data_IF_915417858053
#
_entry.id   IF_915417858053
#
_cell.length_a   1.000
_cell.length_b   1.000
_cell.length_c   1.000
_cell.angle_alpha   90.00
_cell.angle_beta   90.00
_cell.angle_gamma   90.00
#
_symmetry.space_group_name_H-M   'P 1'
#
loop_
_entity.id
_entity.type
_entity.pdbx_description
1 polymer ?
#
# COMPACT_ATOMS: atom_id res chain seq x y z
N UNK A 1 17.74 -30.02 0.57
CA UNK A 1 15.90 -30.46 0.92
C UNK A 1 15.28 -29.48 0.65
N UNK A 2 14.10 -30.08 -0.38
CA UNK A 2 13.29 -30.02 -0.83
C UNK A 2 12.38 -28.56 -0.65
N UNK A 3 12.08 -27.62 -1.63
CA UNK A 3 11.11 -26.36 -1.20
C UNK A 3 9.87 -26.66 -2.07
N UNK A 4 9.34 -27.14 -0.33
CA UNK A 4 8.10 -27.53 -0.60
C UNK A 4 7.23 -26.36 -1.34
N UNK A 5 7.17 -26.37 -2.38
CA UNK A 5 6.41 -24.83 -2.97
C UNK A 5 4.90 -24.87 -2.49
N UNK A 6 4.25 -24.52 -1.68
CA UNK A 6 3.11 -24.01 -1.06
C UNK A 6 2.06 -23.57 -1.84
N UNK A 7 1.07 -24.23 -1.96
CA UNK A 7 -0.34 -23.42 -3.09
C UNK A 7 -1.68 -22.32 -2.27
N UNK A 8 -1.32 -21.06 -3.08
CA UNK A 8 -2.07 -20.52 -2.00
C UNK A 8 -3.34 -20.32 -3.38
N UNK A 9 -4.22 -21.01 -2.90
CA UNK A 9 -5.78 -21.08 -3.09
C UNK A 9 -6.93 -19.78 -2.27
N UNK A 10 -6.84 -17.86 -3.43
CA UNK A 10 -7.69 -17.09 -2.97
C UNK A 10 -8.91 -17.72 -3.92
N UNK A 11 -9.54 -17.47 -2.70
CA UNK A 11 -11.38 -17.16 -3.42
C UNK A 11 -11.47 -15.86 -2.33
N UNK A 12 -12.66 -15.19 -2.39
CA UNK A 12 -13.76 -14.12 -1.60
C UNK A 12 -13.10 -14.06 -0.44
N UNK A 13 -12.45 -13.22 0.24
CA UNK A 13 -12.58 -12.31 1.69
C UNK A 13 -13.64 -11.87 2.24
N UNK A 14 -14.24 -11.69 3.15
CA UNK A 14 -15.05 -11.31 3.69
C UNK A 14 -14.79 -10.52 5.16
N UNK A 15 -15.39 -9.89 5.22
CA UNK A 15 -15.57 -8.90 6.77
C UNK A 15 -15.89 -9.25 7.96
N UNK A 16 -15.06 -9.29 8.71
CA UNK A 16 -15.16 -9.43 10.04
C UNK A 16 -15.81 -8.41 10.59
N UNK A 17 -15.82 -7.09 10.67
CA UNK A 17 -15.41 -5.71 10.86
C UNK A 17 -17.15 -6.15 10.74
N UNK A 18 -18.35 -6.09 9.78
CA UNK A 18 -18.90 -5.80 9.52
C UNK A 18 -20.50 -6.89 9.77
N UNK A 19 -21.39 -6.90 9.47
CA UNK A 19 -22.67 -7.96 10.18
C UNK A 19 -22.87 -8.43 8.82
N UNK A 20 -22.75 -7.95 7.54
CA UNK A 20 -23.39 -8.08 6.00
C UNK A 20 -21.87 -8.75 5.67
N UNK A 21 -20.85 -8.81 6.44
CA UNK A 21 -19.39 -9.16 5.86
C UNK A 21 -19.23 -8.69 4.34
N UNK A 22 -19.29 -7.55 4.06
CA UNK A 22 -19.10 -7.11 3.22
C UNK A 22 -18.08 -5.21 3.60
N UNK A 23 -16.94 -5.41 2.44
CA UNK A 23 -16.26 -4.01 3.07
C UNK A 23 -16.68 -3.20 4.06
N UNK A 24 -16.43 -2.09 4.43
CA UNK A 24 -16.87 -0.81 5.07
C UNK A 24 -16.20 0.13 4.05
N UNK A 25 -17.05 1.49 4.30
CA UNK A 25 -16.75 2.32 3.90
C UNK A 25 -15.86 3.76 4.76
N UNK A 26 -14.78 4.83 4.45
CA UNK A 26 -14.36 5.49 5.17
C UNK A 26 -14.61 6.75 5.12
N UNK A 27 -15.56 7.43 5.76
CA UNK A 27 -15.86 8.91 5.48
C UNK A 27 -14.62 9.81 6.37
N UNK A 28 -14.37 10.90 5.16
CA UNK A 28 -13.88 12.00 5.82
C UNK A 28 -14.32 13.47 6.00
N UNK A 29 -15.72 13.05 6.18
CA UNK A 29 -16.48 14.50 6.93
C UNK A 29 -17.04 14.86 5.73
N UNK A 30 -15.93 16.43 5.60
CA UNK A 30 -16.26 17.52 4.73
C UNK A 30 -15.52 17.42 3.34
N UNK A 31 -14.89 16.44 3.66
CA UNK A 31 -13.92 15.88 2.16
C UNK A 31 -14.10 14.77 1.56
N UNK A 32 -13.88 14.21 0.49
CA UNK A 32 -13.48 12.98 -0.58
C UNK A 32 -12.28 12.75 -0.64
N UNK A 33 -12.22 11.60 -0.60
CA UNK A 33 -10.85 11.25 -0.47
C UNK A 33 -10.63 10.22 -1.70
N UNK A 34 -8.72 9.68 -1.66
CA UNK A 34 -8.93 8.35 -2.46
C UNK A 34 -7.44 7.85 -2.39
N UNK A 35 -7.36 6.22 -2.03
CA UNK A 35 -6.32 6.15 -1.53
C UNK A 35 -6.07 5.89 -0.16
N UNK A 36 -6.79 5.37 0.80
CA UNK A 36 -6.51 5.73 2.13
C UNK A 36 -5.78 4.58 2.79
N UNK A 37 -5.07 4.71 4.14
CA UNK A 37 -4.34 4.37 4.80
C UNK A 37 -5.07 4.30 6.28
N UNK A 38 -4.97 2.91 6.59
CA UNK A 38 -5.46 2.56 8.10
C UNK A 38 -4.30 2.18 9.15
N UNK A 39 -4.30 3.03 10.43
CA UNK A 39 -3.26 1.91 11.41
C UNK A 39 -3.59 2.07 12.56
N UNK A 40 -3.52 1.23 13.50
CA UNK A 40 -4.48 1.58 14.91
C UNK A 40 -3.62 2.33 15.43
N UNK A 41 -4.62 3.01 16.45
CA UNK A 41 -3.86 4.61 17.16
C UNK A 41 -2.67 4.20 18.05
N UNK A 42 -2.14 4.42 18.53
CA UNK A 42 -0.81 4.58 19.16
C UNK A 42 -1.53 4.25 20.91
N UNK A 43 -2.56 4.82 21.71
CA UNK A 43 -2.83 4.90 22.53
C UNK A 43 -4.41 4.72 23.01
N UNK A 44 -5.17 5.07 22.01
CA UNK A 44 -6.57 4.91 21.90
C UNK A 44 -6.99 3.53 21.84
N UNK A 45 -7.40 2.57 22.60
CA UNK A 45 -8.31 1.49 21.59
C UNK A 45 -9.46 1.75 21.11
N UNK A 46 -9.66 1.03 19.92
CA UNK A 46 -11.03 0.95 19.25
C UNK A 46 -10.56 2.37 18.49
N UNK A 47 -9.45 3.05 18.38
CA UNK A 47 -9.50 4.39 17.36
C UNK A 47 -8.68 4.04 16.62
N UNK A 48 -8.62 4.23 15.22
CA UNK A 48 -7.48 4.17 14.00
C UNK A 48 -6.93 5.51 13.52
N UNK A 49 -5.90 6.09 13.10
CA UNK A 49 -5.59 7.03 12.23
C UNK A 49 -5.64 6.80 10.98
N UNK A 50 -6.51 7.46 10.00
CA UNK A 50 -7.00 7.31 9.04
C UNK A 50 -6.09 8.33 8.15
N UNK A 51 -5.78 8.00 7.13
CA UNK A 51 -5.12 8.98 5.88
C UNK A 51 -5.75 8.62 4.22
N UNK A 52 -5.91 9.79 3.50
CA UNK A 52 -6.09 9.69 1.88
C UNK A 52 -5.63 10.51 1.40
N UNK A 53 -5.56 10.56 0.18
CA UNK A 53 -5.49 12.04 -0.86
C UNK A 53 -6.39 12.58 -1.07
N UNK A 54 -6.82 13.84 -0.84
CA UNK A 54 -7.81 14.98 -0.86
C UNK A 54 -8.08 14.78 -2.51
N UNK A 55 -9.40 14.40 -2.74
CA UNK A 55 -10.10 14.72 -3.86
C UNK A 55 -10.74 15.73 -4.41
N UNK A 56 -11.72 16.14 -3.66
CA UNK A 56 -12.82 17.21 -3.82
C UNK A 56 -13.11 17.49 -2.10
N UNK A 57 -13.75 18.95 -2.32
CA UNK A 57 -13.97 19.60 -1.35
C UNK A 57 -15.85 19.06 -1.22
N UNK A 58 -16.42 18.61 -0.47
CA UNK A 58 -17.81 18.29 -0.64
C UNK A 58 -19.00 18.88 -0.38
N UNK A 59 -18.11 20.16 0.03
CA UNK A 59 -19.35 21.42 0.15
C UNK A 59 -18.92 22.97 -1.05
N UNK A 60 -17.85 22.11 -1.91
CA UNK A 60 -17.97 22.73 -2.87
C UNK A 60 -19.40 22.34 -4.05
N UNK A 61 -20.27 23.15 -3.77
CA UNK A 61 -21.43 22.66 -4.51
C UNK A 61 -21.28 23.15 -6.07
N UNK A 62 -20.11 23.06 -6.77
CA UNK A 62 -19.66 23.66 -8.13
C UNK A 62 -20.28 22.94 -8.91
N UNK A 63 -21.51 22.95 -10.07
CA UNK A 63 -22.44 22.33 -11.12
C UNK A 63 -21.25 22.79 -12.20
N UNK A 64 -20.11 22.70 -12.27
CA UNK A 64 -19.10 22.62 -13.20
C UNK A 64 -17.96 21.29 -13.21
N UNK A 65 -17.99 20.72 -14.34
CA UNK A 65 -17.24 19.89 -14.53
C UNK A 65 -15.76 20.28 -14.64
N UNK A 66 -15.58 20.94 -13.79
CA UNK A 66 -14.10 21.70 -14.32
C UNK A 66 -13.22 21.61 -12.64
N UNK A 67 -13.66 21.10 -11.56
CA UNK A 67 -12.56 20.80 -10.63
C UNK A 67 -11.95 19.87 -10.40
N UNK A 68 -11.76 19.02 -11.42
CA UNK A 68 -10.39 17.69 -11.34
C UNK A 68 -9.63 17.90 -12.00
N UNK A 69 -8.79 19.69 -12.33
CA UNK A 69 -7.50 19.80 -12.62
C UNK A 69 -7.14 20.75 -11.49
N UNK A 70 -7.45 20.34 -10.12
CA UNK A 70 -6.64 21.03 -9.44
C UNK A 70 -4.78 20.47 -9.61
N UNK A 71 -3.98 21.72 -9.35
CA UNK A 71 -2.39 21.03 -9.45
C UNK A 71 -1.96 20.94 -7.62
N UNK A 72 -3.05 20.96 -7.22
CA UNK A 72 -2.99 20.94 -5.61
C UNK A 72 -3.48 19.61 -4.94
N UNK A 73 -2.41 19.12 -4.39
CA UNK A 73 -2.55 17.39 -3.78
C UNK A 73 -2.06 17.75 -2.37
N UNK A 74 -2.75 16.90 -1.79
CA UNK A 74 -2.59 17.25 -0.27
C UNK A 74 -3.22 15.61 0.25
N UNK A 75 -2.50 15.80 1.50
CA UNK A 75 -3.07 14.18 2.57
C UNK A 75 -3.78 14.87 3.45
N UNK A 76 -4.92 14.23 3.77
CA UNK A 76 -5.87 14.28 4.72
C UNK A 76 -4.94 13.60 5.80
N UNK A 77 -5.43 13.61 7.34
CA UNK A 77 -5.52 13.21 8.56
C UNK A 77 -6.81 13.05 9.19
N UNK A 78 -7.02 11.70 9.90
CA UNK A 78 -8.25 12.55 10.80
C UNK A 78 -7.89 11.09 12.07
N UNK A 79 -8.26 11.07 13.33
CA UNK A 79 -8.87 10.25 14.65
C UNK A 79 -10.04 9.57 13.37
N UNK A 80 -10.74 7.87 13.73
CA UNK A 80 -11.44 7.86 13.01
C UNK A 80 -11.92 6.44 14.42
N UNK A 81 -13.12 5.95 14.24
CA UNK A 81 -14.05 5.13 14.86
C UNK A 81 -15.09 4.38 14.44
N UNK A 82 -15.54 3.04 14.59
CA UNK A 82 -16.19 2.28 14.03
C UNK A 82 -17.95 2.74 14.03
N UNK A 83 -18.87 3.29 12.90
CA UNK A 83 -19.80 4.00 13.44
C UNK A 83 -21.07 2.33 12.26
N UNK A 84 -22.57 2.62 12.86
CA UNK A 84 -23.35 2.21 12.45
C UNK A 84 -23.19 0.74 12.11
N UNK A 85 -22.63 -0.08 13.32
CA UNK A 85 -22.20 -1.22 14.08
C UNK A 85 -21.05 -1.65 12.71
N UNK A 86 -20.22 -1.19 13.00
CA UNK A 86 -18.66 -1.55 12.00
C UNK A 86 -19.18 -1.33 10.52
N UNK A 87 -19.93 -0.67 9.28
CA UNK A 87 -19.90 -0.19 8.30
C UNK A 87 -20.01 0.66 7.39
N UNK A 88 -18.89 1.58 8.53
CA UNK A 88 -18.67 3.13 8.42
C UNK A 88 -17.45 3.43 9.29
N UNK A 89 -15.94 3.56 8.71
CA UNK A 89 -15.15 4.19 9.50
C UNK A 89 -15.14 5.73 9.92
N UNK A 90 -15.58 6.80 10.32
CA UNK A 90 -15.82 7.56 10.18
C UNK A 90 -14.82 8.32 10.84
N UNK A 91 -13.95 9.80 10.58
CA UNK A 91 -13.23 10.51 11.68
C UNK A 91 -13.69 11.22 12.65
N UNK A 92 -13.44 11.23 13.94
CA UNK A 92 -14.08 12.08 14.72
C UNK A 92 -14.16 13.30 14.43
N UNK A 93 -13.41 13.95 14.12
CA UNK A 93 -13.52 15.12 13.70
C UNK A 93 -12.34 15.42 12.63
N UNK A 94 -13.08 17.06 11.87
CA UNK A 94 -12.91 17.34 10.66
C UNK A 94 -11.39 16.90 10.57
N UNK A 95 -11.27 16.66 9.18
CA UNK A 95 -9.86 16.05 8.51
C UNK A 95 -8.79 16.77 8.69
N UNK A 96 -7.49 17.37 9.03
CA UNK A 96 -6.68 17.98 8.88
C UNK A 96 -5.49 17.41 7.51
N UNK A 97 -4.96 18.52 6.86
CA UNK A 97 -4.13 17.95 5.72
C UNK A 97 -2.59 17.97 6.61
N UNK A 98 -2.11 16.74 6.22
CA UNK A 98 -0.39 16.90 6.64
C UNK A 98 0.43 17.87 6.09
N UNK A 99 1.24 18.33 6.88
CA UNK A 99 1.84 19.14 6.43
C UNK A 99 3.19 19.02 5.90
N UNK A 100 3.11 18.01 4.79
CA UNK A 100 3.98 17.96 3.73
C UNK A 100 4.28 18.56 2.83
N UNK A 101 5.97 19.39 2.92
CA UNK A 101 6.53 20.24 2.44
C UNK A 101 6.09 19.99 0.47
N UNK A 102 5.94 20.27 -0.19
CA UNK A 102 5.95 20.83 -1.92
C UNK A 102 7.19 20.63 -2.31
N UNK A 103 7.71 19.76 -2.88
CA UNK A 103 9.13 19.82 -3.49
C UNK A 103 8.84 20.35 -4.99
N UNK A 104 10.03 21.23 -4.93
CA UNK A 104 10.36 21.72 -6.06
C UNK A 104 10.44 20.67 -7.66
N UNK A 105 9.87 21.49 -8.92
CA UNK A 105 9.83 20.68 -9.74
C UNK A 105 11.33 20.64 -10.75
N UNK A 106 11.49 19.80 -10.90
CA UNK A 106 12.37 20.00 -12.32
C UNK A 106 11.99 19.75 -13.90
N UNK A 107 11.68 20.66 -14.22
CA UNK A 107 11.34 21.34 -15.84
C UNK A 107 12.31 20.29 -16.91
N UNK A 108 13.79 20.39 -16.72
CA UNK A 108 14.20 19.15 -17.76
C UNK A 108 14.02 17.95 -17.64
N UNK A 109 13.70 17.38 -16.15
CA UNK A 109 13.39 16.29 -15.89
C UNK A 109 12.45 15.74 -16.27
N UNK A 110 11.02 16.90 -16.12
CA UNK A 110 9.95 16.33 -16.74
C UNK A 110 9.35 17.06 -17.85
N UNK A 111 9.45 16.71 -18.85
CA UNK A 111 9.29 16.80 -20.25
C UNK A 111 8.15 16.10 -20.86
N UNK A 112 7.80 16.43 -22.20
CA UNK A 112 6.81 15.83 -23.02
C UNK A 112 5.47 15.67 -22.36
N UNK A 113 5.64 14.34 -22.49
CA UNK A 113 4.01 13.71 -22.23
C UNK A 113 4.13 13.77 -20.28
N UNK A 114 5.26 14.44 -19.61
CA UNK A 114 5.56 14.37 -17.94
C UNK A 114 5.24 16.04 -17.89
N UNK A 115 5.14 16.42 -18.45
CA UNK A 115 5.11 18.09 -18.49
C UNK A 115 4.43 18.51 -16.66
N UNK A 116 3.35 17.37 -17.37
CA UNK A 116 2.37 17.83 -16.21
C UNK A 116 2.49 17.65 -14.60
N UNK A 117 3.36 16.72 -14.52
CA UNK A 117 3.94 16.55 -13.44
C UNK A 117 4.80 17.51 -12.42
N UNK A 118 5.81 18.45 -13.49
CA UNK A 118 6.19 19.50 -12.90
C UNK A 118 5.20 20.38 -12.86
N UNK A 119 4.02 20.69 -12.64
CA UNK A 119 3.21 21.46 -12.22
C UNK A 119 2.23 20.73 -11.00
N UNK A 120 2.68 19.60 -10.58
CA UNK A 120 1.99 18.92 -9.57
C UNK A 120 2.32 19.57 -8.03
N UNK A 121 2.07 20.11 -7.23
CA UNK A 121 2.46 21.20 -6.01
C UNK A 121 1.49 20.02 -4.36
N UNK A 122 2.97 19.15 -3.99
CA UNK A 122 2.09 18.12 -2.83
C UNK A 122 2.81 16.81 -3.16
N UNK A 123 2.42 16.23 -2.18
CA UNK A 123 2.45 15.20 -1.73
C UNK A 123 1.22 14.09 -2.37
N UNK A 124 1.60 13.21 -3.76
CA UNK A 124 0.83 12.44 -4.32
C UNK A 124 0.41 10.72 -3.43
N UNK A 125 -0.77 9.93 -3.45
CA UNK A 125 -0.71 8.84 -2.94
C UNK A 125 -0.15 8.20 -1.98
N UNK A 126 -0.09 9.01 -0.89
CA UNK A 126 0.09 8.75 0.47
C UNK A 126 0.53 7.79 1.29
N UNK A 127 1.26 6.56 1.30
CA UNK A 127 0.99 5.36 2.70
C UNK A 127 1.29 5.62 3.71
N UNK A 128 0.72 5.72 4.90
CA UNK A 128 1.05 5.35 6.25
C UNK A 128 0.98 4.08 6.35
N UNK A 129 1.76 3.59 7.33
CA UNK A 129 1.99 2.68 7.89
C UNK A 129 3.31 2.17 8.98
N UNK A 130 3.10 1.33 9.96
CA UNK A 130 3.98 0.99 10.83
C UNK A 130 5.20 0.52 9.92
N UNK A 131 6.28 0.70 10.55
CA UNK A 131 7.67 -0.02 10.83
C UNK A 131 7.88 -0.70 11.79
N UNK A 132 9.41 -1.46 12.70
CA UNK A 132 9.32 -2.15 13.42
C UNK A 132 9.05 -1.32 14.47
N UNK A 133 9.50 -0.10 14.87
CA UNK A 133 9.87 0.47 15.90
C UNK A 133 8.71 1.78 15.12
N UNK A 134 8.66 2.41 14.45
CA UNK A 134 7.89 3.82 13.82
C UNK A 134 7.04 3.85 12.46
N UNK A 135 5.60 4.42 13.10
CA UNK A 135 5.42 5.08 11.80
C UNK A 135 5.64 5.60 10.27
N UNK A 136 5.68 5.34 9.65
CA UNK A 136 6.00 5.87 8.10
C UNK A 136 5.35 6.63 7.27
N UNK A 137 5.18 7.51 6.51
CA UNK A 137 4.73 8.00 5.68
C UNK A 137 5.24 8.21 4.08
N UNK A 138 4.67 7.23 3.25
CA UNK A 138 5.84 7.15 1.60
C UNK A 138 4.67 7.50 0.71
N UNK A 139 4.94 8.53 0.00
CA UNK A 139 4.70 9.57 -0.83
C UNK A 139 5.46 9.63 -2.21
N UNK A 140 4.19 10.32 -3.63
CA UNK A 140 5.14 10.48 -4.25
C UNK A 140 5.20 12.20 -4.44
N UNK A 141 6.41 12.85 -4.96
CA UNK A 141 6.54 14.01 -5.33
C UNK A 141 7.68 14.80 -6.27
N UNK A 142 7.87 15.52 -6.49
CA UNK A 142 8.87 15.37 -7.84
C UNK A 142 10.03 15.68 -6.93
N UNK A 143 11.03 15.13 -7.93
CA UNK A 143 12.68 14.43 -7.54
C UNK A 143 13.58 15.19 -7.69
N UNK A 144 14.66 15.07 -7.54
CA UNK A 144 15.72 15.79 -7.72
C UNK A 144 16.54 14.66 -8.78
N UNK A 145 16.45 13.50 -8.62
CA UNK A 145 16.63 12.58 -9.54
C UNK A 145 16.41 12.76 -10.65
N UNK A 146 15.03 12.17 -10.82
CA UNK A 146 13.70 12.16 -12.08
C UNK A 146 12.71 12.82 -12.05
N UNK A 147 12.23 12.68 -13.24
CA UNK A 147 10.68 13.87 -13.07
C UNK A 147 9.94 13.81 -11.80
N UNK A 148 9.71 12.62 -11.39
CA UNK A 148 8.39 12.20 -10.06
C UNK A 148 9.01 11.04 -9.29
N UNK A 149 9.53 11.28 -8.08
CA UNK A 149 10.01 10.14 -7.25
C UNK A 149 9.46 9.93 -5.99
N UNK A 150 9.60 8.57 -5.37
CA UNK A 150 9.87 8.15 -3.48
C UNK A 150 9.94 8.77 -2.72
N UNK A 151 9.09 9.54 -1.32
CA UNK A 151 9.75 9.77 -0.37
C UNK A 151 8.99 9.39 0.89
N UNK A 152 9.75 9.05 1.60
CA UNK A 152 10.09 8.57 3.07
C UNK A 152 10.19 9.65 4.29
N UNK A 153 8.74 9.71 5.19
CA UNK A 153 9.02 10.47 6.50
C UNK A 153 8.14 9.99 7.36
N UNK A 154 8.88 9.90 8.86
CA UNK A 154 8.64 9.82 9.43
C UNK A 154 7.07 10.22 10.49
N UNK A 155 6.01 9.79 10.61
CA UNK A 155 4.77 9.85 10.23
C UNK A 155 4.28 10.58 11.72
N UNK A 156 5.14 10.53 13.03
CA UNK A 156 5.09 11.01 14.07
C UNK A 156 5.39 12.40 14.13
N UNK A 157 6.17 13.55 13.22
CA UNK A 157 6.55 14.31 13.45
C UNK A 157 5.26 15.57 12.25
N UNK A 158 4.47 14.87 11.78
CA UNK A 158 3.27 15.31 11.19
C UNK A 158 2.19 16.04 11.65
N UNK A 159 1.88 15.12 12.99
CA UNK A 159 0.39 14.78 13.73
C UNK A 159 0.75 14.42 15.28
N UNK A 160 -0.16 15.14 15.96
CA UNK A 160 -0.30 14.78 17.10
C UNK A 160 0.41 13.62 17.59
N UNK A 161 1.20 13.03 18.55
CA UNK A 161 1.81 11.52 18.83
C UNK A 161 1.97 12.01 20.39
N UNK A 162 2.02 10.78 20.55
CA UNK A 162 2.57 10.68 22.52
C UNK A 162 3.78 11.44 22.32
N UNK A 163 4.35 12.04 23.00
CA UNK A 163 5.71 12.65 23.32
C UNK A 163 6.82 11.52 23.51
N UNK A 164 6.63 10.68 24.24
CA UNK A 164 7.77 9.63 24.68
C UNK A 164 8.31 8.96 23.13
N UNK A 165 7.36 9.37 22.39
CA UNK A 165 7.77 8.36 21.31
C UNK A 165 8.40 9.34 20.73
N UNK A 166 8.01 10.48 19.81
CA UNK A 166 8.45 11.63 18.78
C UNK A 166 10.23 12.04 19.24
N UNK A 167 10.23 11.54 20.70
CA UNK A 167 11.55 12.03 20.62
C UNK A 167 13.37 11.03 20.07
N UNK A 168 12.36 9.79 19.87
CA UNK A 168 13.41 8.93 19.29
C UNK A 168 13.62 8.59 17.86
N UNK A 169 14.39 8.83 17.74
CA UNK A 169 14.95 9.18 16.00
C UNK A 169 14.98 7.70 15.45
N UNK A 170 14.43 7.22 14.77
CA UNK A 170 14.34 5.71 14.10
C UNK A 170 14.46 5.89 12.75
N UNK A 171 15.21 7.22 12.03
CA UNK A 171 15.30 7.37 10.79
C UNK A 171 14.29 8.04 10.27
N UNK A 172 14.31 8.66 9.18
CA UNK A 172 13.71 9.15 8.34
C UNK A 172 13.04 10.31 8.81
N UNK A 173 13.51 10.69 9.74
CA UNK A 173 12.85 12.19 10.75
C UNK A 173 12.69 13.44 9.69
N UNK A 174 13.07 13.65 8.56
CA UNK A 174 12.94 14.48 7.63
C UNK A 174 12.51 13.68 6.29
N UNK A 175 11.87 14.60 5.41
CA UNK A 175 11.46 13.91 4.03
C UNK A 175 12.45 13.67 3.37
N UNK A 176 12.99 12.45 3.15
CA UNK A 176 13.54 11.54 2.76
C UNK A 176 13.72 11.27 1.16
N UNK A 177 14.46 11.78 0.25
CA UNK A 177 14.35 10.94 -1.20
C UNK A 177 14.48 9.56 -1.34
N UNK A 178 13.93 8.66 -1.72
CA UNK A 178 14.45 7.34 -1.79
C UNK A 178 15.21 6.92 -3.87
N UNK A 179 15.87 6.67 -3.57
CA UNK A 179 17.08 6.07 -4.43
C UNK A 179 16.92 4.89 -5.06
N UNK A 180 17.23 4.61 -6.41
CA UNK A 180 17.00 3.23 -7.17
C UNK A 180 18.39 3.27 -7.06
N UNK A 181 19.20 1.59 -6.51
CA UNK A 181 20.70 1.56 -6.68
C UNK A 181 20.96 1.88 -8.07
N UNK A 182 22.44 2.17 -8.02
CA UNK A 182 23.34 3.22 -8.73
C UNK A 182 23.84 2.03 -10.32
N UNK A 183 23.35 1.51 -10.02
CA UNK A 183 23.55 0.23 -11.57
C UNK A 183 22.43 0.37 -12.23
N UNK A 184 21.25 0.37 -11.59
CA UNK A 184 19.86 0.55 -11.81
C UNK A 184 19.32 1.98 -12.84
N UNK A 185 19.56 1.52 -13.77
CA UNK A 185 18.89 3.04 -14.26
C UNK A 185 17.14 3.53 -14.17
N UNK A 186 17.28 4.72 -13.52
CA UNK A 186 15.91 5.39 -13.00
C UNK A 186 15.07 5.38 -14.65
N UNK A 187 13.51 5.05 -14.26
CA UNK A 187 12.65 5.50 -15.02
C UNK A 187 12.25 6.54 -14.79
N UNK A 188 11.58 7.79 -15.88
CA UNK A 188 10.80 8.90 -15.41
C UNK A 188 10.38 9.36 -14.34
N UNK A 189 9.47 8.22 -14.04
CA UNK A 189 8.74 8.45 -13.11
C UNK A 189 8.87 7.18 -11.75
N UNK A 190 9.19 7.60 -10.69
CA UNK A 190 9.77 6.53 -9.81
C UNK A 190 8.72 6.24 -8.74
N UNK A 191 7.42 5.52 -8.79
CA UNK A 191 6.42 5.54 -7.76
C UNK A 191 6.09 4.16 -7.32
N UNK A 192 5.17 4.12 -6.55
CA UNK A 192 4.83 2.62 -5.89
C UNK A 192 5.85 1.41 -5.59
N UNK A 193 7.30 2.17 -4.96
CA UNK A 193 7.91 1.35 -4.02
C UNK A 193 7.51 1.41 -3.21
N UNK A 194 7.87 0.23 -2.37
CA UNK A 194 7.76 0.07 -0.78
C UNK A 194 8.59 -0.20 0.11
N UNK A 195 8.90 0.04 1.27
CA UNK A 195 9.89 -0.15 2.30
C UNK A 195 9.67 -1.61 2.81
N UNK A 196 10.61 -2.46 3.32
CA UNK A 196 10.48 -4.09 4.33
C UNK A 196 11.42 -3.63 5.14
N UNK A 197 11.79 -4.56 6.58
CA UNK A 197 11.80 -5.15 7.17
C UNK A 197 13.00 -6.06 7.62
N UNK A 198 14.02 -6.23 7.72
CA UNK A 198 14.72 -7.85 8.41
C UNK A 198 14.21 -7.78 9.36
N UNK A 199 14.93 -8.93 10.07
CA UNK A 199 14.80 -9.65 11.16
C UNK A 199 15.35 -8.80 12.67
N UNK A 200 16.28 -7.95 11.51
CA UNK A 200 17.26 -6.77 12.90
C UNK A 200 16.98 -5.58 12.27
N UNK A 201 15.69 -5.59 11.84
CA UNK A 201 14.79 -4.32 11.94
C UNK A 201 15.49 -3.38 10.83
N UNK A 202 16.68 -3.61 9.58
CA UNK A 202 16.83 -2.79 8.85
C UNK A 202 16.11 -2.70 7.72
N UNK A 203 16.01 -1.69 7.62
CA UNK A 203 15.69 -1.23 6.13
C UNK A 203 15.66 -1.44 4.38
N UNK A 204 14.68 -2.07 3.68
CA UNK A 204 14.95 -1.47 2.12
C UNK A 204 13.84 -1.87 1.95
N UNK A 205 14.45 -1.59 0.43
CA UNK A 205 13.45 -0.71 -0.70
C UNK A 205 12.98 -2.28 -1.87
N UNK A 206 11.49 -2.19 -2.11
CA UNK A 206 11.64 -3.14 -3.08
C UNK A 206 10.93 -2.32 -4.16
N UNK A 207 11.86 -2.43 -5.25
CA UNK A 207 11.37 -1.46 -6.48
C UNK A 207 10.40 -2.06 -7.48
N UNK A 208 10.52 -3.37 -7.81
CA UNK A 208 9.50 -3.70 -9.29
C UNK A 208 9.76 -5.16 -8.90
N UNK A 209 8.75 -6.22 -9.06
CA UNK A 209 7.77 -7.71 -9.10
C UNK A 209 8.22 -7.65 -10.32
N UNK A 210 8.19 -7.33 -11.49
CA UNK A 210 7.64 -7.64 -12.77
C UNK A 210 8.80 -6.25 -13.56
N UNK A 211 9.20 -6.67 -14.54
CA UNK A 211 9.71 -8.00 -14.98
C UNK A 211 10.69 -8.83 -14.42
N UNK A 212 11.20 -8.26 -13.75
CA UNK A 212 11.97 -9.11 -12.62
C UNK A 212 11.92 -8.46 -11.29
N UNK A 213 12.02 -9.30 -9.78
CA UNK A 213 11.92 -8.15 -8.89
C UNK A 213 13.07 -7.94 -8.48
N UNK A 214 13.28 -6.62 -8.10
CA UNK A 214 14.52 -5.43 -8.00
C UNK A 214 14.28 -5.30 -6.12
N UNK A 215 15.05 -5.44 -5.74
CA UNK A 215 15.04 -4.74 -3.96
C UNK A 215 16.51 -4.73 -3.63
N UNK A 216 16.61 -3.38 -2.85
CA UNK A 216 18.27 -3.17 -1.73
C UNK A 216 17.88 -2.99 -0.59
N UNK A 217 19.28 -2.86 0.29
CA UNK A 217 19.06 -2.14 1.38
C UNK A 217 19.21 -0.50 1.11
N UNK A 218 18.38 0.10 2.47
CA UNK A 218 18.30 1.56 1.90
C UNK A 218 18.85 2.27 3.10
N UNK A 219 19.98 3.82 2.91
CA UNK A 219 20.15 4.44 4.30
C UNK A 219 19.06 5.35 4.58
N UNK A 220 19.11 5.61 5.94
CA UNK A 220 18.61 7.29 6.67
C UNK A 220 18.25 7.90 5.27
N UNK A 221 19.18 8.42 5.04
CA UNK A 221 19.91 9.27 3.89
C UNK A 221 18.95 8.82 2.33
N UNK A 222 18.22 8.05 2.39
CA UNK A 222 17.69 7.72 1.26
C UNK A 222 18.58 6.74 -0.15
N UNK A 223 19.82 7.29 0.12
CA UNK A 223 20.86 6.44 -0.44
C UNK A 223 20.38 4.98 -0.53
N UNK A 224 20.95 4.21 -1.51
CA UNK A 224 20.80 2.74 -1.50
C UNK A 224 22.00 1.36 -2.30
N UNK A 225 22.17 0.12 -1.30
CA UNK A 225 23.42 -0.45 -1.89
C UNK A 225 22.94 -1.33 -3.42
N UNK A 226 23.73 -1.65 -3.43
CA UNK A 226 23.47 -2.86 -4.59
C UNK A 226 22.01 -3.71 -4.52
N UNK A 227 21.57 -4.00 -5.72
CA UNK A 227 20.64 -4.74 -6.01
C UNK A 227 20.70 -6.05 -5.52
N UNK A 228 20.11 -6.39 -4.67
CA UNK A 228 19.91 -7.99 -3.90
C UNK A 228 19.54 -8.88 -4.33
N UNK A 229 18.49 -8.65 -5.45
CA UNK A 229 17.56 -9.72 -5.58
C UNK A 229 18.47 -10.71 -6.70
N UNK A 230 19.58 -10.51 -7.21
CA UNK A 230 20.28 -11.52 -7.84
C UNK A 230 20.56 -12.93 -6.92
N UNK A 231 20.85 -12.80 -5.62
CA UNK A 231 20.64 -14.13 -5.12
C UNK A 231 19.53 -14.93 -4.86
N UNK A 232 18.08 -13.84 -4.96
CA UNK A 232 17.12 -14.94 -4.91
C UNK A 232 16.50 -15.48 -6.29
N UNK A 233 17.27 -15.22 -6.91
CA UNK A 233 16.36 -14.34 -8.72
C UNK A 233 16.33 -16.93 -9.41
N UNK A 234 17.28 -17.42 -8.92
CA UNK A 234 16.86 -18.94 -9.01
C UNK A 234 15.65 -19.29 -8.77
N UNK A 235 15.26 -19.22 -7.71
CA UNK A 235 13.89 -19.48 -7.08
C UNK A 235 13.09 -18.34 -7.33
N UNK A 236 12.91 -17.14 -7.24
CA UNK A 236 12.18 -16.32 -7.63
C UNK A 236 11.57 -15.89 -8.99
N UNK A 237 12.53 -16.49 -10.26
CA UNK A 237 11.71 -16.21 -11.81
C UNK A 237 11.33 -18.11 -11.46
N UNK A 238 11.41 -18.93 -11.39
CA UNK A 238 10.44 -19.99 -11.01
C UNK A 238 8.90 -19.92 -10.42
N UNK A 239 9.01 -19.22 -9.56
CA UNK A 239 7.62 -18.38 -8.83
C UNK A 239 6.59 -17.91 -9.72
N UNK A 240 7.28 -16.75 -9.87
CA UNK A 240 7.19 -15.38 -10.63
C UNK A 240 6.50 -15.99 -12.15
N UNK A 241 7.31 -16.86 -12.70
CA UNK A 241 6.49 -17.42 -14.30
C UNK A 241 5.58 -17.39 -14.52
N UNK A 242 5.21 -18.45 -13.06
CA UNK A 242 3.96 -19.59 -13.01
C UNK A 242 2.73 -18.76 -12.52
N UNK A 243 3.46 -18.07 -11.45
CA UNK A 243 2.07 -17.52 -10.37
C UNK A 243 1.76 -15.97 -11.03
N UNK A 244 2.68 -15.16 -11.55
CA UNK A 244 2.31 -13.79 -11.89
C UNK A 244 1.47 -14.00 -13.22
N UNK A 245 0.09 -13.00 -13.32
CA UNK A 245 -0.88 -12.95 -14.07
C UNK A 245 -0.03 -12.37 -15.21
N UNK A 246 -0.21 -13.34 -16.31
CA UNK A 246 0.10 -12.95 -17.79
C UNK A 246 -0.58 -11.84 -18.57
N UNK A 247 0.00 -10.74 -19.23
CA UNK A 247 -0.14 -9.70 -19.67
C UNK A 247 -0.59 -10.34 -21.09
N UNK A 248 -2.36 -10.39 -21.15
CA UNK A 248 -2.29 -10.69 -22.46
C UNK A 248 -2.44 -9.27 -23.47
N UNK A 249 -2.08 -8.22 -22.98
CA UNK A 249 -2.01 -6.80 -24.14
C UNK A 249 -1.33 -6.01 -22.75
N UNK A 250 -0.11 -5.83 -23.16
CA UNK A 250 0.82 -5.50 -22.71
C UNK A 250 0.31 -3.51 -22.86
N UNK A 251 -0.06 -3.47 -23.67
CA UNK A 251 -0.36 -1.77 -23.47
C UNK A 251 -1.34 -1.25 -23.45
N UNK A 252 -2.17 -2.44 -22.14
CA UNK A 252 -3.38 -2.12 -21.37
C UNK A 252 -3.59 -2.87 -20.40
N UNK A 253 -2.31 -3.77 -20.44
CA UNK A 253 -2.23 -4.24 -18.61
C UNK A 253 -1.27 -3.87 -18.51
N UNK A 254 -0.64 -3.98 -16.78
CA UNK A 254 0.45 -3.55 -16.30
C UNK A 254 0.29 -4.57 -15.07
N UNK A 255 1.31 -4.81 -14.44
CA UNK A 255 1.34 -5.27 -12.69
C UNK A 255 2.19 -4.16 -11.98
N UNK A 256 0.69 -3.58 -10.95
CA UNK A 256 0.97 -2.80 -10.08
C UNK A 256 1.54 -2.91 -8.60
N UNK A 257 2.90 -2.46 -8.14
CA UNK A 257 2.76 -2.53 -6.68
C UNK A 257 2.30 -0.96 -6.10
N UNK A 258 1.37 -1.07 -4.86
CA UNK A 258 0.52 -0.21 -4.28
C UNK A 258 0.76 -0.10 -2.82
N UNK A 259 0.83 -1.27 -2.42
CA UNK A 259 0.63 -1.10 -0.58
C UNK A 259 2.13 -1.74 -0.21
N UNK A 260 1.93 -0.70 0.72
CA UNK A 260 2.65 -1.16 2.21
C UNK A 260 3.22 -2.70 2.05
N UNK A 261 4.41 -2.96 3.19
CA UNK A 261 4.52 -4.83 3.66
C UNK A 261 4.52 -4.51 5.19
N UNK A 262 4.23 -6.18 5.40
CA UNK A 262 3.79 -6.53 6.92
C UNK A 262 4.52 -7.53 6.75
N UNK A 263 5.24 -7.54 8.47
CA UNK A 263 5.94 -8.45 8.76
C UNK A 263 4.83 -10.02 9.64
N UNK A 264 4.86 -11.23 9.09
CA UNK A 264 3.84 -12.41 9.59
C UNK A 264 4.41 -13.46 9.41
N UNK A 265 4.23 -13.96 11.38
CA UNK A 265 4.93 -15.20 11.80
C UNK A 265 3.84 -15.90 11.21
N UNK A 266 4.01 -17.09 10.65
CA UNK A 266 3.56 -18.42 10.29
C UNK A 266 2.92 -19.37 10.70
N UNK A 267 2.71 -18.81 12.26
CA UNK A 267 1.93 -19.78 13.53
C UNK A 267 0.56 -18.77 13.57
N UNK A 268 -0.12 -19.31 14.83
CA UNK A 268 -1.26 -18.59 16.04
C UNK A 268 -0.32 -17.85 17.18
N UNK A 269 -0.71 -16.68 17.43
CA UNK A 269 0.14 -16.06 18.50
C UNK A 269 -1.09 -16.60 19.72
N UNK A 270 -1.91 -17.28 19.58
CA UNK A 270 -2.47 -17.87 20.78
C UNK A 270 -1.80 -19.55 20.97
N UNK A 271 -0.90 -19.80 20.28
CA UNK A 271 -0.33 -20.76 20.55
C UNK A 271 1.16 -20.60 21.16
N UNK A 272 1.44 -21.06 22.39
CA UNK A 272 2.58 -20.74 23.16
C UNK A 272 3.91 -20.80 23.16
N UNK A 273 4.12 -21.81 22.01
CA UNK A 273 5.62 -22.00 21.36
C UNK A 273 5.33 -21.25 20.12
N UNK A 274 4.91 -20.85 19.55
CA UNK A 274 5.04 -19.95 18.12
C UNK A 274 5.64 -18.47 18.74
N UNK A 275 6.89 -18.36 18.88
CA UNK A 275 7.84 -17.26 18.23
C UNK A 275 7.99 -17.33 17.16
N UNK A 276 8.34 -15.73 16.77
CA UNK A 276 9.01 -15.50 15.17
C UNK A 276 10.89 -15.97 15.07
N UNK A 277 10.65 -16.30 14.45
CA UNK A 277 11.73 -17.24 13.88
C UNK A 277 12.14 -16.37 12.50
N UNK A 278 13.71 -16.85 11.33
CA UNK A 278 13.75 -17.17 10.48
C UNK A 278 13.28 -17.70 9.55
N UNK A 279 12.87 -18.68 9.88
CA UNK A 279 12.20 -20.07 9.27
C UNK A 279 10.86 -20.00 9.41
N UNK A 280 10.19 -19.26 10.10
CA UNK A 280 8.84 -19.21 9.90
C UNK A 280 8.36 -17.46 9.83
N UNK A 281 8.84 -16.22 9.50
CA UNK A 281 8.40 -15.32 9.12
C UNK A 281 8.69 -15.02 7.81
N UNK A 282 8.06 -13.93 7.25
CA UNK A 282 8.15 -13.54 6.06
C UNK A 282 7.23 -12.25 6.08
N UNK A 283 7.75 -11.54 4.78
CA UNK A 283 7.45 -10.32 4.56
C UNK A 283 5.70 -10.29 3.70
N UNK A 284 4.50 -9.73 3.94
CA UNK A 284 3.48 -9.88 3.01
C UNK A 284 3.41 -8.37 2.03
N UNK A 285 3.17 -8.38 1.09
CA UNK A 285 2.70 -7.14 0.23
C UNK A 285 1.56 -7.96 -1.14
N UNK A 286 0.94 -6.40 -1.22
CA UNK A 286 -0.21 -6.74 -2.27
C UNK A 286 0.24 -6.27 -3.55
N UNK A 287 0.46 -7.00 -4.69
CA UNK A 287 0.71 -6.21 -6.05
C UNK A 287 -1.04 -6.40 -6.66
N UNK A 288 -1.12 -5.55 -7.87
CA UNK A 288 -2.09 -5.91 -8.47
C UNK A 288 -1.73 -6.28 -10.47
N UNK A 289 -2.69 -6.79 -10.83
CA UNK A 289 -2.94 -7.02 -12.53
C UNK A 289 -3.97 -6.08 -12.57
N UNK A 290 -3.20 -4.70 -13.59
CA UNK A 290 -4.18 -3.80 -13.71
C UNK A 290 -4.34 -4.37 -15.29
N UNK A 291 -5.84 -3.87 -15.59
CA UNK A 291 -6.35 -3.69 -16.99
C UNK A 291 -7.01 -2.62 -17.28
N UNK A 292 -7.15 -2.05 -18.13
CA UNK A 292 -7.78 -0.85 -18.81
C UNK A 292 -8.69 -1.56 -20.45
N UNK A 293 -9.62 -1.51 -19.89
CA UNK A 293 -10.81 -1.85 -20.90
C UNK A 293 -12.23 -0.90 -20.94
N UNK A 294 -12.36 -0.58 -21.94
CA UNK A 294 -13.74 0.57 -22.26
C UNK A 294 -13.07 1.17 -21.41
N UNK A 295 -11.83 2.27 -21.21
CA UNK A 295 -12.15 3.26 -20.73
C UNK A 295 -12.58 3.26 -19.08
N UNK A 296 -12.27 2.14 -18.71
CA UNK A 296 -12.13 1.61 -17.11
C UNK A 296 -11.41 1.00 -16.82
N UNK A 297 -10.13 0.90 -15.93
CA UNK A 297 -9.23 0.34 -15.04
C UNK A 297 -9.90 -0.68 -13.93
N UNK A 298 -9.36 -1.49 -14.24
CA UNK A 298 -10.20 -3.08 -13.43
C UNK A 298 -8.61 -3.06 -12.78
N UNK A 299 -8.57 -3.09 -10.96
CA UNK A 299 -7.33 -3.74 -10.92
C UNK A 299 -7.65 -5.11 -9.95
N UNK A 300 -6.95 -6.20 -9.84
CA UNK A 300 -7.21 -7.45 -9.69
C UNK A 300 -5.51 -8.10 -8.26
N UNK A 301 -5.68 -7.61 -7.00
CA UNK A 301 -4.98 -7.93 -5.98
C UNK A 301 -4.87 -8.96 -6.10
N UNK A 302 -3.56 -9.32 -5.67
CA UNK A 302 -2.34 -10.70 -5.52
C UNK A 302 -1.82 -10.67 -4.19
N UNK A 303 -1.67 -11.39 -3.57
CA UNK A 303 -0.87 -11.25 -2.18
C UNK A 303 0.79 -12.27 -2.77
N UNK A 304 1.72 -11.62 -2.36
CA UNK A 304 3.14 -12.04 -2.63
C UNK A 304 3.64 -12.48 -1.18
N UNK A 305 4.25 -13.20 -0.64
CA UNK A 305 5.03 -13.38 0.74
C UNK A 305 6.83 -13.98 0.28
N UNK A 306 7.29 -13.21 0.81
CA UNK A 306 8.95 -14.09 0.75
C UNK A 306 9.92 -13.76 2.44
N UNK A 307 10.52 -14.98 2.13
CA UNK A 307 11.12 -14.76 3.54
C UNK A 307 11.76 -13.10 3.97
N UNK A 308 11.69 -13.08 5.50
CA UNK A 308 12.29 -12.13 6.23
C UNK A 308 13.47 -12.28 6.25
N UNK A 309 13.95 -12.74 6.23
CA UNK A 309 15.54 -13.48 6.17
C UNK A 309 15.96 -13.03 4.81
N UNK A 310 17.52 -12.82 4.66
CA UNK A 310 18.30 -12.70 3.72
C UNK A 310 18.72 -14.34 3.39
N UNK A 311 18.38 -14.48 1.97
CA UNK A 311 18.16 -13.74 0.57
C UNK A 311 17.20 -13.52 0.58
N UNK A 312 15.83 -13.48 1.48
CA UNK A 312 14.41 -12.85 0.84
C UNK A 312 13.79 -13.30 -0.23
N UNK A 313 14.06 -14.91 -0.35
CA UNK A 313 13.36 -15.44 -1.49
C UNK A 313 11.97 -15.06 -1.34
N UNK A 314 11.24 -15.65 -2.68
CA UNK A 314 10.16 -15.55 -2.40
C UNK A 314 9.28 -16.83 -1.86
N UNK A 315 8.34 -16.83 -0.89
CA UNK A 315 7.52 -17.72 -0.23
C UNK A 315 6.84 -18.36 -0.61
N UNK A 316 6.13 -17.75 -1.61
CA UNK A 316 4.50 -17.70 -2.15
C UNK A 316 3.81 -16.40 -2.88
N UNK A 317 3.12 -16.56 -3.84
CA UNK A 317 2.15 -16.00 -4.81
C UNK A 317 1.26 -16.45 -4.51
N UNK A 318 0.17 -15.73 -4.80
CA UNK A 318 -1.65 -16.03 -4.77
C UNK A 318 -1.50 -16.63 -6.17
N UNK A 319 -2.33 -17.69 -6.24
CA UNK A 319 -2.83 -18.00 -7.50
C UNK A 319 -3.64 -17.24 -8.45
N UNK A 320 -4.82 -16.71 -7.61
CA UNK A 320 -5.95 -15.88 -7.70
C UNK A 320 -5.76 -14.82 -7.13
N UNK A 321 -6.43 -13.53 -7.79
CA UNK A 321 -6.58 -12.43 -6.94
C UNK A 321 -7.61 -12.61 -5.75
N UNK A 322 -7.19 -11.59 -4.92
CA UNK A 322 -8.63 -11.57 -3.93
C UNK A 322 -9.50 -10.97 -3.93
N UNK A 323 -10.62 -11.53 -3.84
CA UNK A 323 -11.93 -11.25 -4.42
C UNK A 323 -12.72 -10.50 -3.45
N UNK A 324 -12.80 -8.97 -3.18
CA UNK A 324 -13.46 -8.21 -1.87
C UNK A 324 -14.63 -8.35 -1.99
N UNK A 325 -15.65 -9.21 -0.90
CA UNK A 325 -16.77 -9.20 -1.01
C UNK A 325 -17.18 -7.67 -0.84
N UNK A 326 -18.69 -7.55 -1.72
CA UNK A 326 -19.43 -6.37 -1.61
C UNK A 326 -18.74 -5.63 -2.86
N UNK A 327 -17.58 -6.21 -3.10
CA UNK A 327 -17.16 -5.22 -4.87
C UNK A 327 -18.38 -5.52 -5.90
N UNK A 328 -18.73 -4.28 -6.53
CA UNK A 328 -19.54 -3.98 -7.08
C UNK A 328 -19.51 -4.94 -8.19
N UNK A 329 -20.38 -6.13 -9.05
CA UNK A 329 -20.33 -6.10 -10.30
C UNK A 329 -21.51 -5.27 -11.22
N UNK A 330 -21.22 -4.59 -12.34
CA UNK A 330 -21.98 -3.62 -13.20
C UNK A 330 -23.11 -4.53 -13.77
N UNK A 331 -24.33 -4.57 -13.04
CA UNK A 331 -25.29 -5.03 -13.45
C UNK A 331 -26.73 -4.46 -14.11
N UNK A 332 -26.56 -4.62 -15.51
CA UNK A 332 -27.42 -3.19 -16.52
C UNK A 332 -27.10 -2.20 -16.78
N UNK A 333 -26.87 -1.65 -17.93
CA UNK A 333 -26.69 -0.05 -18.37
C UNK A 333 -26.80 0.00 -19.40
N UNK A 334 -27.09 -0.69 -20.38
CA UNK A 334 -26.93 0.05 -22.23
C UNK A 334 -25.46 0.32 -22.43
N UNK A 335 -24.61 -0.32 -23.07
CA UNK A 335 -23.58 -0.57 -24.14
C UNK A 335 -23.14 -1.99 -24.17
N UNK A 336 -23.32 -3.20 -24.91
CA UNK A 336 -22.40 -3.90 -25.21
C UNK A 336 -21.18 -4.54 -24.22
N UNK A 337 -21.56 -5.47 -23.78
CA UNK A 337 -20.98 -6.59 -23.29
C UNK A 337 -19.53 -6.56 -22.39
N UNK A 338 -19.81 -6.25 -21.51
CA UNK A 338 -18.62 -6.57 -20.53
C UNK A 338 -19.01 -6.61 -18.75
N UNK A 339 -19.08 -7.89 -18.97
CA UNK A 339 -19.18 -7.97 -17.20
C UNK A 339 -18.09 -7.11 -16.11
N UNK A 340 -18.29 -6.10 -15.78
CA UNK A 340 -16.99 -5.16 -15.63
C UNK A 340 -17.44 -5.21 -14.42
N UNK A 341 -16.32 -5.36 -13.10
CA UNK A 341 -16.69 -5.44 -11.72
C UNK A 341 -15.69 -3.69 -11.23
N UNK A 342 -16.42 -3.37 -10.11
CA UNK A 342 -15.79 -2.16 -9.28
C UNK A 342 -14.62 -2.18 -9.28
N UNK A 343 -13.67 -0.67 -9.36
CA UNK A 343 -12.50 -0.65 -9.59
C UNK A 343 -11.89 -0.49 -7.84
N UNK A 344 -11.28 -1.44 -7.54
CA UNK A 344 -11.10 -1.50 -6.57
C UNK A 344 -9.36 -1.38 -6.48
N UNK A 345 -8.57 0.11 -6.06
CA UNK A 345 -7.02 -0.06 -5.96
C UNK A 345 -6.95 0.14 -4.67
N UNK A 346 -5.96 -1.37 -4.21
CA UNK A 346 -5.69 -1.81 -2.65
C UNK A 346 -4.27 -1.09 -2.75
N UNK A 347 -4.63 0.45 -1.66
CA UNK A 347 -3.28 0.85 -1.40
C UNK A 347 -2.67 0.91 -0.09
N UNK A 348 -3.11 0.24 0.84
CA UNK A 348 -2.21 0.10 2.12
C UNK A 348 -2.72 -1.45 2.92
N UNK A 349 -1.98 -2.09 3.56
CA UNK A 349 -2.26 -2.56 4.74
C UNK A 349 -2.17 -2.71 6.04
N UNK A 350 -2.90 -3.07 7.41
CA UNK A 350 -2.31 -3.00 8.41
C UNK A 350 -2.92 -4.00 9.17
N UNK A 351 -2.13 -4.18 10.03
CA UNK A 351 -2.59 -4.73 11.31
C UNK A 351 -3.76 -4.21 12.43
N UNK A 352 -4.66 -4.76 12.34
CA UNK A 352 -6.57 -4.09 12.80
C UNK A 352 -5.99 -3.60 14.46
N UNK A 353 -5.17 -4.89 15.16
CA UNK A 353 -5.73 -4.40 16.36
C UNK A 353 -4.03 -3.47 17.30
N UNK A 354 -4.56 -2.83 18.32
CA UNK A 354 -3.79 -1.76 18.90
C UNK A 354 -2.13 -2.37 19.15
N UNK A 355 -1.72 -2.11 19.21
CA UNK A 355 0.07 -2.18 19.40
C UNK A 355 -0.12 -2.91 18.84
N UNK A 356 0.13 -3.49 18.03
CA UNK A 356 0.60 -4.14 16.75
C UNK A 356 1.24 -3.40 15.54
N UNK A 357 2.12 -3.32 14.77
CA UNK A 357 3.20 -2.42 14.73
C UNK A 357 3.44 -2.96 13.01
N UNK A 358 4.45 -3.75 12.56
CA UNK A 358 5.01 -3.81 11.38
C UNK A 358 4.62 -5.65 11.63
N UNK A 359 4.90 -6.21 12.54
CA UNK A 359 4.79 -7.76 13.01
C UNK A 359 3.47 -8.33 13.30
N UNK A 360 3.08 -9.36 13.06
CA UNK A 360 1.79 -10.00 14.01
C UNK A 360 2.05 -11.52 12.88
N UNK A 361 0.77 -12.25 13.47
CA UNK A 361 0.41 -13.71 13.26
C UNK A 361 -0.41 -14.22 12.41
N UNK A 362 -0.46 -14.98 12.45
CA UNK A 362 -1.72 -16.18 11.04
C UNK A 362 -3.19 -15.34 11.64
N UNK A 363 -3.41 -15.20 12.88
CA UNK A 363 -4.85 -15.08 13.50
C UNK A 363 -4.72 -13.82 13.90
N UNK A 364 -3.82 -12.92 13.78
CA UNK A 364 -4.00 -11.44 13.88
C UNK A 364 -4.97 -10.89 12.74
N UNK A 365 -6.01 -10.10 12.69
CA UNK A 365 -6.77 -9.15 11.82
C UNK A 365 -6.08 -8.08 10.98
N UNK A 366 -6.11 -8.29 9.56
CA UNK A 366 -5.37 -7.11 8.88
C UNK A 366 -6.58 -6.19 8.27
N UNK A 367 -5.96 -5.13 7.77
CA UNK A 367 -7.09 -4.11 7.28
C UNK A 367 -6.59 -3.94 5.52
N UNK A 368 -7.23 -4.51 4.38
CA UNK A 368 -6.75 -3.75 3.58
C UNK A 368 -7.62 -2.67 3.24
N UNK A 369 -6.78 -1.90 2.95
CA UNK A 369 -7.85 -0.54 2.46
C UNK A 369 -7.50 -0.24 0.97
N UNK A 370 -8.30 0.48 0.09
CA UNK A 370 -8.44 0.65 -1.10
C UNK A 370 -9.03 2.19 -1.15
N UNK A 371 -9.18 2.35 -2.79
CA UNK A 371 -9.59 3.52 -3.51
C UNK A 371 -10.61 2.47 -4.33
N UNK A 372 -11.90 3.45 -4.31
CA UNK A 372 -13.01 2.89 -5.39
C UNK A 372 -13.14 3.39 -6.87
N UNK A 373 -13.17 3.28 -8.00
CA UNK A 373 -13.35 4.06 -8.37
C UNK A 373 -13.15 5.43 -9.26
N UNK A 374 -11.66 5.51 -8.29
CA UNK A 374 -11.08 6.65 -8.22
C UNK A 374 -11.86 8.16 -7.49
N UNK A 375 -12.76 7.93 -6.86
CA UNK A 375 -13.87 8.94 -6.06
C UNK A 375 -13.82 8.78 -4.63
N UNK A 376 -14.28 7.42 -3.88
CA UNK A 376 -14.32 6.94 -2.71
C UNK A 376 -13.39 6.26 -2.02
N UNK A 377 -13.83 6.21 -1.01
CA UNK A 377 -12.59 5.04 0.10
C UNK A 377 -13.66 3.98 0.79
N UNK A 378 -12.46 3.09 0.58
CA UNK A 378 -13.31 1.77 1.61
C UNK A 378 -11.98 0.81 2.28
N UNK A 379 -12.28 -0.21 3.18
CA UNK A 379 -11.87 -1.28 3.72
C UNK A 379 -12.33 -2.42 4.23
N UNK A 380 -11.36 -3.64 3.64
CA UNK A 380 -12.25 -4.83 4.54
C UNK A 380 -10.84 -5.32 6.05
N UNK A 381 -11.16 -5.70 6.40
CA UNK A 381 -11.32 -6.50 7.46
C UNK A 381 -11.22 -8.01 7.75
N UNK A 382 -9.73 -9.11 7.76
CA UNK A 382 -9.83 -10.14 7.24
C UNK A 382 -8.83 -10.92 8.23
N UNK A 383 -8.46 -12.07 8.61
CA UNK A 383 -7.02 -12.74 8.93
C UNK A 383 -6.95 -13.02 7.35
N UNK A 384 -5.79 -13.32 7.61
CA UNK A 384 -4.74 -13.78 6.77
C UNK A 384 -4.82 -15.07 6.45
N UNK A 385 -5.82 -15.60 5.02
CA UNK A 385 -6.30 -17.05 4.71
C UNK A 385 -5.13 -18.13 5.19
N UNK A 386 -5.36 -19.01 5.66
CA UNK A 386 -3.75 -19.57 5.91
C UNK A 386 -4.07 -20.30 4.59
N UNK A 387 -5.05 -20.38 3.37
CA UNK A 387 -4.50 -20.73 2.33
C UNK A 387 -3.76 -20.30 1.63
N UNK A 388 -3.06 -18.90 1.96
CA UNK A 388 -1.90 -17.88 2.11
C UNK A 388 -0.84 -18.34 2.34
N UNK A 389 -0.67 -19.87 2.97
CA UNK A 389 0.43 -19.67 3.43
C UNK A 389 0.96 -21.08 3.84
N UNK A 390 0.16 -22.17 3.11
CA UNK A 390 -0.18 -23.68 2.77
C UNK A 390 0.46 -23.39 1.64
#
# INVERSE_FOLDING_TARGET
MFARWLRLVLGEISSLTTPNHHYFTIDFLTHTAINPSIIPHPIHPSTWIITAQLHTNRTTTSSSNHESNSVWFAELVCNAQFQSQGRVLRCTEPPFILPIAATPPDNALCTGDLAFFAMSIGPHDARVFYGPDAPYTIYGSNSALTCFGQWILDFRVLVEWPATDVIIDHGFRYATELHRPLLSPYLAVEKNWFVFWDLDARPYIHYDISPTRQFAAVGVDGSTGQDLSPASAISDTKCLQKYLPVLMNPSHESIHQATNSLSVTLCSRSDPLCRPTAENTVVMTIFQHKSFVGFHSVYEPYVMLFWQRAPFEVYGVSRKPVWIRGRGVEVDGEEEGGNKTEMLYVTSIAWKEAGLKYHGFLDDVVFLAFGREDRDTGAISNLIPQSLII
#
